data_IF_713750950496
#
_entry.id   IF_713750950496
#
_cell.length_a   1.000
_cell.length_b   1.000
_cell.length_c   1.000
_cell.angle_alpha   90.00
_cell.angle_beta   90.00
_cell.angle_gamma   90.00
#
_symmetry.space_group_name_H-M   'P 1'
#
loop_
_entity.id
_entity.type
_entity.pdbx_description
1 polymer ?
#
# COMPACT_ATOMS: atom_id res chain seq x y z
N UNK A 1 -26.30 -18.01 0.87
CA UNK A 1 -26.55 -17.48 -0.48
C UNK A 1 -27.31 -16.14 0.05
N UNK A 2 -26.76 -15.36 0.05
CA UNK A 2 -26.99 -13.60 0.08
C UNK A 2 -26.19 -13.11 -0.36
N UNK A 3 -25.40 -12.23 -1.74
CA UNK A 3 -24.71 -10.90 -1.57
C UNK A 3 -25.82 -10.25 -2.83
N UNK A 4 -25.91 -9.88 -3.55
CA UNK A 4 -26.45 -9.31 -4.40
C UNK A 4 -28.09 -9.51 -4.90
N UNK A 5 -29.05 -9.16 -4.20
CA UNK A 5 -30.39 -8.98 -4.99
C UNK A 5 -30.91 -8.37 -6.05
N UNK A 6 -30.27 -7.37 -6.12
CA UNK A 6 -31.15 -6.58 -7.58
C UNK A 6 -30.13 -6.11 -8.00
N UNK A 7 -29.58 -7.18 -9.05
CA UNK A 7 -29.17 -6.68 -10.49
C UNK A 7 -30.05 -6.35 -11.31
N UNK A 8 -29.38 -4.55 -11.62
CA UNK A 8 -29.81 -3.91 -12.75
C UNK A 8 -28.77 -3.72 -14.12
N UNK A 9 -29.57 -4.85 -14.75
CA UNK A 9 -29.01 -4.78 -16.21
C UNK A 9 -28.68 -3.71 -17.31
N UNK A 10 -27.65 -2.54 -16.43
CA UNK A 10 -27.65 -1.78 -17.13
C UNK A 10 -27.10 -1.48 -18.37
N UNK A 11 -26.26 -2.74 -18.78
CA UNK A 11 -25.89 -2.75 -20.40
C UNK A 11 -25.16 -4.53 -19.84
N UNK A 12 -25.15 -5.06 -21.42
CA UNK A 12 -25.22 -6.45 -21.60
C UNK A 12 -23.68 -6.59 -21.01
N UNK A 13 -22.46 -6.28 -20.46
CA UNK A 13 -21.31 -6.41 -19.52
C UNK A 13 -21.14 -5.95 -17.98
N UNK A 14 -21.92 -4.94 -17.86
CA UNK A 14 -22.12 -4.30 -16.35
C UNK A 14 -23.32 -5.19 -15.18
N UNK A 15 -22.52 -5.46 -14.04
CA UNK A 15 -23.22 -5.60 -13.11
C UNK A 15 -23.57 -4.26 -12.12
N UNK A 16 -24.83 -4.37 -11.65
CA UNK A 16 -24.84 -3.19 -10.75
C UNK A 16 -24.94 -4.32 -9.25
N UNK A 17 -24.53 -3.83 -8.29
CA UNK A 17 -24.67 -4.71 -7.13
C UNK A 17 -25.38 -3.82 -6.00
N UNK A 18 -26.12 -4.05 -5.53
CA UNK A 18 -26.83 -3.14 -4.27
C UNK A 18 -26.95 -3.82 -2.83
N UNK A 19 -26.30 -3.32 -1.70
CA UNK A 19 -25.87 -3.03 -0.94
C UNK A 19 -26.59 -2.76 0.30
N UNK A 20 -27.57 -3.18 1.56
CA UNK A 20 -28.03 -2.22 2.13
C UNK A 20 -26.78 -1.93 3.47
N UNK A 21 -27.36 -0.58 4.38
CA UNK A 21 -26.50 -0.89 5.55
C UNK A 21 -26.71 -1.52 6.71
N UNK A 22 -27.92 -2.46 6.73
CA UNK A 22 -28.07 -3.50 7.99
C UNK A 22 -26.63 -4.33 7.04
N UNK A 23 -26.65 -4.65 5.40
CA UNK A 23 -25.95 -6.19 4.84
C UNK A 23 -24.71 -5.73 5.26
N UNK A 24 -24.10 -4.50 4.96
CA UNK A 24 -22.73 -4.05 5.13
C UNK A 24 -22.07 -4.50 6.46
N UNK A 25 -23.30 -3.99 7.78
CA UNK A 25 -22.67 -4.27 8.78
C UNK A 25 -22.64 -5.50 9.63
N UNK A 26 -23.27 -6.45 8.48
CA UNK A 26 -23.11 -8.05 8.95
C UNK A 26 -21.60 -8.18 8.69
N UNK A 27 -21.32 -9.22 10.07
CA UNK A 27 -19.77 -10.06 9.89
C UNK A 27 -19.88 -10.98 8.06
N UNK A 28 -18.81 -11.20 7.41
CA UNK A 28 -18.99 -11.94 6.35
C UNK A 28 -19.56 -13.28 6.67
N UNK A 29 -20.07 -13.78 5.53
CA UNK A 29 -20.58 -15.07 5.41
C UNK A 29 -19.23 -15.86 5.54
N UNK A 30 -19.78 -17.61 6.36
CA UNK A 30 -18.56 -18.49 6.20
C UNK A 30 -17.86 -19.18 5.13
N UNK A 31 -18.95 -18.67 3.65
CA UNK A 31 -18.35 -18.65 2.45
C UNK A 31 -17.76 -18.13 1.81
N UNK A 32 -17.44 -17.01 2.59
CA UNK A 32 -16.40 -15.61 2.17
C UNK A 32 -15.06 -15.92 3.15
N UNK A 33 -15.00 -16.40 4.13
CA UNK A 33 -13.94 -16.94 4.77
C UNK A 33 -12.70 -16.49 4.38
N UNK A 34 -12.49 -16.41 2.73
CA UNK A 34 -11.18 -16.71 1.86
C UNK A 34 -10.76 -15.02 1.94
N UNK A 35 -12.01 -14.30 2.12
CA UNK A 35 -12.00 -12.84 2.43
C UNK A 35 -11.47 -12.05 3.60
N UNK A 36 -11.84 -12.55 4.67
CA UNK A 36 -11.42 -12.54 5.52
C UNK A 36 -10.09 -12.91 6.72
N UNK A 37 -9.41 -14.01 5.82
CA UNK A 37 -8.06 -14.64 5.76
C UNK A 37 -6.79 -13.57 5.51
N UNK A 38 -6.88 -12.28 6.31
CA UNK A 38 -5.17 -11.88 6.48
C UNK A 38 -3.93 -13.35 6.58
N UNK A 39 -3.63 -13.49 4.97
CA UNK A 39 -3.05 -14.66 5.25
C UNK A 39 -1.34 -14.68 6.00
N UNK A 40 -2.02 -15.08 6.84
CA UNK A 40 -0.38 -15.33 8.07
C UNK A 40 0.08 -16.50 7.56
N UNK A 41 1.36 -15.40 6.68
CA UNK A 41 2.22 -16.07 6.33
C UNK A 41 3.41 -17.16 7.23
N UNK A 42 3.67 -18.83 7.08
CA UNK A 42 4.39 -19.05 7.88
C UNK A 42 5.47 -19.02 8.30
N UNK A 43 6.13 -18.25 7.26
CA UNK A 43 7.41 -17.33 7.09
C UNK A 43 7.24 -16.23 6.21
N UNK A 44 7.49 -14.71 7.30
CA UNK A 44 7.29 -13.64 6.16
C UNK A 44 8.58 -13.58 5.32
N UNK A 45 8.72 -14.01 3.75
CA UNK A 45 9.56 -13.62 2.89
C UNK A 45 10.13 -12.19 2.81
N UNK A 46 11.47 -11.87 3.77
CA UNK A 46 11.86 -11.00 3.50
C UNK A 46 11.72 -10.38 2.36
N UNK A 47 12.57 -8.82 2.18
CA UNK A 47 12.59 -8.31 0.93
C UNK A 47 13.84 -8.18 0.29
N UNK A 48 14.71 -9.52 0.66
CA UNK A 48 15.63 -10.35 -0.40
C UNK A 48 15.61 -11.51 -0.35
N UNK A 49 15.98 -11.74 -1.43
CA UNK A 49 16.07 -13.13 -1.26
C UNK A 49 17.38 -13.77 -1.48
N UNK A 50 17.57 -14.75 -1.09
CA UNK A 50 19.31 -15.71 -0.54
C UNK A 50 20.48 -15.52 -1.42
N UNK A 51 20.21 -15.25 -2.68
CA UNK A 51 20.45 -14.21 -3.57
C UNK A 51 21.65 -12.87 -3.51
N UNK A 52 20.89 -12.14 -2.72
CA UNK A 52 20.82 -10.88 -2.59
C UNK A 52 20.03 -10.03 -3.38
N UNK A 53 19.30 -10.31 -4.50
CA UNK A 53 18.13 -9.87 -5.09
C UNK A 53 16.75 -9.51 -4.67
N UNK A 54 16.13 -8.08 -4.71
CA UNK A 54 15.03 -7.62 -4.43
C UNK A 54 14.18 -8.41 -4.68
N UNK A 55 13.31 -8.52 -3.22
CA UNK A 55 11.66 -9.74 -3.56
C UNK A 55 11.22 -8.99 -3.79
N UNK A 56 10.55 -7.82 -4.92
CA UNK A 56 9.77 -6.79 -5.35
C UNK A 56 8.22 -7.29 -4.95
N UNK A 57 7.82 -8.53 -4.40
CA UNK A 57 6.25 -9.17 -4.21
C UNK A 57 6.40 -9.60 -2.92
N UNK A 58 7.27 -9.20 -2.21
CA UNK A 58 7.23 -9.26 -0.62
C UNK A 58 6.08 -9.00 -0.18
N UNK A 59 5.24 -9.69 0.96
CA UNK A 59 4.01 -8.81 1.37
C UNK A 59 4.45 -7.45 2.61
N UNK A 60 5.93 -7.25 2.76
CA UNK A 60 6.54 -6.27 3.40
C UNK A 60 6.15 -4.83 2.28
N UNK A 61 6.63 -5.40 1.10
CA UNK A 61 6.59 -3.87 0.52
C UNK A 61 4.62 -4.14 -0.22
N UNK A 62 4.24 -4.76 0.42
CA UNK A 62 2.17 -4.47 0.27
C UNK A 62 2.30 -5.43 -0.95
N UNK A 63 2.64 -6.71 -1.11
CA UNK A 63 2.81 -7.74 -1.98
C UNK A 63 2.78 -6.76 -3.70
N UNK A 64 4.07 -5.73 -3.34
CA UNK A 64 4.16 -5.68 -4.90
C UNK A 64 3.54 -4.52 -5.39
N UNK A 65 2.41 -3.87 -4.24
CA UNK A 65 1.47 -3.06 -5.04
C UNK A 65 1.98 -1.56 -4.89
N UNK A 66 3.55 -1.28 -4.17
CA UNK A 66 4.14 -0.12 -4.03
C UNK A 66 4.66 0.29 -5.02
N UNK A 67 5.61 -0.70 -5.98
CA UNK A 67 5.94 -0.62 -7.18
C UNK A 67 5.18 -1.21 -7.80
N UNK A 68 4.10 -1.50 -8.24
CA UNK A 68 2.68 -1.24 -9.11
C UNK A 68 2.37 -0.17 -9.37
N UNK A 69 2.15 0.76 -8.45
CA UNK A 69 1.38 1.97 -8.09
C UNK A 69 2.13 2.97 -9.06
N UNK A 70 0.87 3.95 -9.22
CA UNK A 70 1.45 4.99 -10.15
C UNK A 70 2.90 6.04 -10.15
N UNK A 71 3.41 6.06 -8.53
CA UNK A 71 4.16 6.77 -8.53
C UNK A 71 5.94 5.65 -8.09
N UNK A 72 5.21 4.14 -8.35
CA UNK A 72 6.10 2.75 -8.39
C UNK A 72 7.68 2.85 -9.12
N UNK A 73 7.91 3.82 -10.33
CA UNK A 73 8.96 3.61 -11.14
C UNK A 73 10.15 4.85 -9.86
N UNK A 74 9.32 5.83 -9.40
CA UNK A 74 10.23 6.74 -8.47
C UNK A 74 10.47 5.72 -6.67
N UNK A 75 9.66 4.70 -6.42
CA UNK A 75 10.17 4.23 -5.35
C UNK A 75 10.97 3.10 -5.17
N UNK A 76 11.26 2.75 -7.09
CA UNK A 76 12.02 1.25 -7.09
C UNK A 76 13.62 2.09 -6.75
N UNK A 77 14.14 3.58 -7.63
CA UNK A 77 15.45 3.78 -7.20
C UNK A 77 15.45 4.11 -5.39
N UNK A 78 14.78 4.72 -5.19
CA UNK A 78 14.37 5.32 -3.42
C UNK A 78 14.97 3.89 -2.43
N UNK A 79 14.39 2.58 -2.94
CA UNK A 79 13.82 1.49 -1.75
C UNK A 79 15.94 0.73 -2.57
N UNK A 80 16.38 0.81 -3.69
CA UNK A 80 17.47 0.25 -4.18
C UNK A 80 18.44 1.02 -2.79
N UNK A 81 18.64 2.57 -2.86
CA UNK A 81 19.33 3.21 -2.44
C UNK A 81 19.42 2.70 -1.13
N UNK A 82 17.93 2.94 -0.41
CA UNK A 82 17.99 2.69 1.40
C UNK A 82 18.48 1.17 1.47
N UNK A 83 18.71 0.14 0.62
CA UNK A 83 18.86 -1.37 1.00
C UNK A 83 20.43 -1.63 0.67
N UNK A 84 21.31 -0.59 0.33
CA UNK A 84 22.30 -0.99 0.08
C UNK A 84 23.68 -0.57 1.69
N UNK A 85 22.64 -0.66 2.73
CA UNK A 85 22.95 0.93 3.95
C UNK A 85 23.12 0.64 5.25
N UNK A 86 23.83 0.04 6.05
CA UNK A 86 23.65 -0.46 7.04
C UNK A 86 23.92 0.69 8.27
N UNK A 87 22.45 1.50 8.93
CA UNK A 87 23.00 2.30 9.80
C UNK A 87 22.44 3.84 10.18
N UNK A 88 22.18 4.12 8.86
CA UNK A 88 21.56 5.54 8.87
C UNK A 88 20.31 5.96 8.61
N UNK A 89 19.48 6.58 9.15
CA UNK A 89 18.08 7.62 8.73
C UNK A 89 17.42 7.56 7.13
N UNK A 90 16.94 6.53 7.05
CA UNK A 90 16.83 6.35 5.53
C UNK A 90 16.21 7.88 4.98
N UNK A 91 15.77 8.52 5.52
CA UNK A 91 15.59 10.28 5.29
C UNK A 91 16.87 11.17 5.16
N UNK A 92 18.13 10.76 5.04
CA UNK A 92 19.50 11.47 5.16
C UNK A 92 20.12 10.36 3.88
N UNK A 93 20.01 9.46 4.03
CA UNK A 93 20.75 8.75 2.65
C UNK A 93 20.65 9.14 1.26
N UNK A 94 19.20 8.91 0.88
CA UNK A 94 18.36 9.51 -0.17
C UNK A 94 17.21 10.54 -0.78
N UNK A 95 18.19 11.25 -0.32
CA UNK A 95 16.92 12.47 -0.10
C UNK A 95 16.40 12.97 -1.67
N UNK A 96 17.07 12.82 -2.39
CA UNK A 96 16.70 13.21 -3.62
C UNK A 96 15.36 12.12 -4.00
N UNK A 97 15.55 10.98 -4.32
CA UNK A 97 14.92 9.99 -4.76
C UNK A 97 13.42 9.78 -3.69
N UNK A 98 13.60 10.73 -2.25
CA UNK A 98 12.72 10.85 -1.51
C UNK A 98 11.47 11.31 -1.66
N UNK A 99 12.44 12.85 -1.59
CA UNK A 99 11.40 13.86 -2.47
C UNK A 99 10.50 14.03 -3.51
N UNK A 100 11.34 13.05 -4.90
CA UNK A 100 10.74 12.88 -5.76
C UNK A 100 9.50 11.77 -5.49
N UNK A 101 9.91 10.76 -5.06
CA UNK A 101 8.70 9.24 -4.49
C UNK A 101 7.47 10.32 -3.78
N UNK A 102 8.04 10.89 -2.54
CA UNK A 102 6.80 11.46 -1.95
C UNK A 102 6.14 12.43 -2.63
N UNK A 103 6.91 13.78 -3.60
CA UNK A 103 6.29 14.38 -4.66
C UNK A 103 5.13 13.97 -5.43
N UNK A 104 5.40 12.80 -5.96
CA UNK A 104 4.48 11.87 -6.58
C UNK A 104 3.02 11.48 -6.06
N UNK A 105 3.55 11.07 -4.51
CA UNK A 105 2.57 10.76 -3.82
C UNK A 105 1.48 11.62 -3.72
N UNK A 106 2.18 12.59 -3.12
CA UNK A 106 1.44 13.85 -2.35
C UNK A 106 0.28 14.78 -3.79
N UNK A 107 0.68 14.57 -5.30
CA UNK A 107 -0.03 15.40 -6.07
C UNK A 107 -0.98 13.73 -6.36
N UNK A 108 -1.03 12.92 -6.55
CA UNK A 108 -2.05 11.91 -6.69
C UNK A 108 -3.23 12.09 -4.95
N UNK A 109 -3.11 12.14 -4.02
CA UNK A 109 -3.82 12.09 -2.57
C UNK A 109 -4.91 13.37 -2.73
N UNK A 110 -4.79 14.49 -3.67
CA UNK A 110 -5.50 15.33 -3.57
C UNK A 110 -5.24 16.48 -2.24
N UNK A 111 -4.37 15.91 -1.15
CA UNK A 111 -4.25 16.56 -0.09
C UNK A 111 -2.99 17.49 -0.38
N UNK A 112 -2.43 18.03 -0.88
CA UNK A 112 -1.27 19.12 -0.36
C UNK A 112 -0.97 18.73 1.09
N UNK A 113 0.03 18.03 1.53
CA UNK A 113 0.29 17.02 3.12
C UNK A 113 0.45 18.19 3.45
N UNK A 114 0.58 18.54 5.14
CA UNK A 114 0.87 18.67 6.21
C UNK A 114 2.34 17.62 6.55
N UNK A 115 2.31 16.60 5.67
CA UNK A 115 3.23 15.67 5.79
C UNK A 115 4.98 16.80 5.66
N UNK A 116 4.81 17.31 4.47
CA UNK A 116 6.15 17.98 3.93
C UNK A 116 6.29 19.18 4.81
N UNK A 117 5.15 19.77 5.82
CA UNK A 117 5.32 20.89 6.65
C UNK A 117 5.84 20.50 7.78
N UNK A 118 5.59 19.09 8.04
CA UNK A 118 5.70 18.52 9.12
C UNK A 118 7.53 18.42 9.44
N UNK A 119 7.95 17.87 8.55
CA UNK A 119 9.51 17.77 8.00
C UNK A 119 9.93 18.51 8.24
N UNK A 120 9.99 19.70 7.40
CA UNK A 120 10.60 20.97 7.22
C UNK A 120 10.66 21.92 8.69
N UNK A 121 9.75 21.36 9.27
CA UNK A 121 9.80 21.68 10.98
C UNK A 121 10.57 21.13 11.81
N UNK A 122 11.49 19.90 11.20
CA UNK A 122 11.97 19.48 12.43
C UNK A 122 10.95 18.69 13.20
N UNK A 123 9.69 18.18 13.24
CA UNK A 123 9.25 17.76 14.32
C UNK A 123 9.44 15.99 14.11
N UNK A 124 9.92 15.17 15.19
CA UNK A 124 10.04 13.98 15.42
C UNK A 124 8.73 13.31 15.29
N UNK A 125 9.57 12.05 14.68
CA UNK A 125 8.41 11.12 13.78
C UNK A 125 7.21 10.08 15.55
N UNK A 126 7.53 10.82 16.85
CA UNK A 126 6.78 10.55 17.49
C UNK A 126 5.16 10.88 17.71
N UNK A 127 5.34 11.92 16.97
CA UNK A 127 4.14 13.00 16.48
C UNK A 127 3.06 12.09 15.88
N UNK A 128 3.08 10.85 15.74
CA UNK A 128 2.38 10.10 14.72
C UNK A 128 1.60 8.78 14.75
N UNK A 129 1.66 8.92 16.08
CA UNK A 129 0.80 7.44 17.43
C UNK A 129 0.27 8.20 18.27
#
# INVERSE_FOLDING_TARGET
MWLFRRKIDCAPKDVVLFMSSEEHSKPLSEDCSWMSTLKVFEKPIGPRFPDGSINWQCPCMAGGSLVAHRCGYLFRPLYICMSNSDKEDNTMKCPEEFVEWVACMQRLSGQFPKFLFLFLKGVPSTAFL
#
